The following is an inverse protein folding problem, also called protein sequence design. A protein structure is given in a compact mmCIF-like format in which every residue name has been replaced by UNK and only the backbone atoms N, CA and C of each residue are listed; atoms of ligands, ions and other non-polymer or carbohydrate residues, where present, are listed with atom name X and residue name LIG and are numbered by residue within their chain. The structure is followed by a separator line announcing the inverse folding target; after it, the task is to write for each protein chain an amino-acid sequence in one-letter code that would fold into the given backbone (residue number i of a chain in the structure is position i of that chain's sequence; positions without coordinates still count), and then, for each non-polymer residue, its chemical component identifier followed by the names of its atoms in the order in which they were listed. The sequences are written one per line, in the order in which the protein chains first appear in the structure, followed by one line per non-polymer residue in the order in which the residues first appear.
data_IF_611281831519
#
_entry.id   IF_611281831519
#
_cell.length_a   1.000
_cell.length_b   1.000
_cell.length_c   1.000
_cell.angle_alpha   90.00
_cell.angle_beta   90.00
_cell.angle_gamma   90.00
#
_symmetry.space_group_name_H-M   'P 1'
#
loop_
_entity.id
_entity.type
_entity.pdbx_description
1 polymer ?
#
# COMPACT_ATOMS: atom_id res chain seq x y z
N UNK A 1 57.58 1.75 23.71
CA UNK A 1 56.48 1.76 22.53
C UNK A 1 55.79 0.44 22.63
N UNK A 2 55.10 0.28 22.77
CA UNK A 2 54.44 -1.28 22.70
C UNK A 2 53.62 -1.68 21.54
N UNK A 3 54.58 -2.48 20.44
CA UNK A 3 53.67 -3.37 19.23
C UNK A 3 52.50 -4.23 19.79
N UNK A 4 51.28 -3.48 19.69
CA UNK A 4 50.29 -4.41 19.57
C UNK A 4 49.82 -5.33 18.26
N UNK A 5 50.89 -6.49 18.64
CA UNK A 5 50.63 -7.44 17.55
C UNK A 5 49.35 -8.04 17.31
N UNK A 6 48.19 -7.58 16.68
CA UNK A 6 46.74 -8.40 16.30
C UNK A 6 47.12 -9.38 15.80
N UNK A 7 47.81 -10.48 16.27
CA UNK A 7 47.69 -11.72 16.00
C UNK A 7 46.00 -12.11 16.40
N UNK A 8 45.64 -12.64 15.09
CA UNK A 8 44.03 -12.94 15.78
C UNK A 8 43.77 -14.05 16.65
N UNK A 9 43.37 -13.74 17.66
CA UNK A 9 43.59 -14.88 18.61
C UNK A 9 42.76 -16.25 17.88
N UNK A 10 42.98 -17.48 18.02
CA UNK A 10 42.21 -18.61 17.34
C UNK A 10 40.89 -18.52 18.15
N UNK A 11 40.40 -17.82 18.95
CA UNK A 11 39.30 -18.03 19.53
C UNK A 11 38.51 -16.36 19.49
N UNK A 12 38.81 -15.87 18.80
CA UNK A 12 37.91 -14.55 18.48
C UNK A 12 36.58 -14.57 18.05
N UNK A 13 35.65 -13.85 18.24
CA UNK A 13 33.94 -13.61 18.04
C UNK A 13 34.22 -14.12 16.06
N UNK A 14 35.11 -13.40 15.70
CA UNK A 14 35.06 -13.13 14.19
C UNK A 14 35.01 -14.80 13.54
N UNK A 15 35.49 -15.61 13.78
CA UNK A 15 35.89 -16.99 13.68
C UNK A 15 34.57 -17.25 13.96
N UNK A 16 33.89 -17.13 14.85
CA UNK A 16 32.54 -18.00 15.23
C UNK A 16 31.64 -17.67 14.80
N UNK A 17 31.43 -16.32 14.50
CA UNK A 17 30.56 -15.58 13.84
C UNK A 17 31.11 -16.02 11.87
N UNK A 18 31.90 -16.21 11.76
CA UNK A 18 31.81 -16.59 10.00
C UNK A 18 31.59 -17.82 9.73
N UNK A 19 31.83 -18.79 11.22
CA UNK A 19 31.32 -20.09 10.75
C UNK A 19 30.15 -20.49 10.95
N UNK A 20 29.28 -19.90 11.80
CA UNK A 20 27.92 -19.77 11.83
C UNK A 20 27.29 -19.24 10.38
N UNK A 21 28.04 -18.17 9.53
CA UNK A 21 26.85 -18.00 8.35
C UNK A 21 27.17 -19.11 7.40
N UNK A 22 27.94 -20.20 7.19
CA UNK A 22 27.31 -20.69 6.14
C UNK A 22 27.69 -21.90 6.79
N UNK A 23 26.70 -22.76 6.70
CA UNK A 23 26.21 -23.81 7.49
C UNK A 23 26.66 -25.22 6.01
N UNK A 24 27.45 -25.18 6.43
CA UNK A 24 28.36 -26.00 4.51
C UNK A 24 27.93 -27.57 5.48
N UNK A 25 26.90 -27.94 6.02
CA UNK A 25 26.59 -29.43 6.27
C UNK A 25 25.93 -29.80 4.57
N UNK A 26 26.03 -31.03 4.89
CA UNK A 26 25.34 -31.74 3.83
C UNK A 26 23.81 -32.64 4.59
N UNK A 27 23.14 -31.68 4.87
CA UNK A 27 21.82 -32.48 5.39
C UNK A 27 21.53 -33.75 4.86
N UNK A 28 21.53 -34.93 5.61
CA UNK A 28 20.76 -36.08 4.95
C UNK A 28 19.27 -35.96 5.13
N UNK A 29 18.55 -35.51 3.90
CA UNK A 29 17.12 -35.42 4.08
C UNK A 29 16.47 -36.27 4.72
N UNK A 30 16.00 -36.36 6.22
CA UNK A 30 15.32 -37.38 7.24
C UNK A 30 13.98 -37.64 6.85
N UNK A 31 13.12 -36.85 6.68
CA UNK A 31 11.52 -36.75 6.59
C UNK A 31 11.23 -37.06 4.99
N UNK A 32 10.30 -37.69 5.00
CA UNK A 32 9.35 -37.68 3.39
C UNK A 32 8.86 -36.35 3.29
N UNK A 33 8.98 -35.52 4.08
CA UNK A 33 8.09 -34.29 3.48
C UNK A 33 9.57 -33.24 3.10
N UNK A 34 10.68 -33.49 3.64
CA UNK A 34 11.85 -32.88 3.19
C UNK A 34 12.37 -33.25 1.66
N UNK A 35 11.79 -34.88 1.81
CA UNK A 35 12.19 -35.20 0.26
C UNK A 35 11.56 -34.75 -0.81
N UNK A 36 10.25 -35.02 -0.57
CA UNK A 36 9.31 -34.09 -1.17
C UNK A 36 9.86 -33.08 -1.79
N UNK A 37 9.96 -31.98 -0.81
CA UNK A 37 10.00 -30.60 -1.27
C UNK A 37 11.15 -30.70 -1.34
N UNK A 38 12.20 -31.30 -1.65
CA UNK A 38 13.38 -31.22 -1.89
C UNK A 38 13.26 -31.74 -3.63
N UNK A 39 12.79 -32.66 -3.66
CA UNK A 39 12.71 -33.33 -5.09
C UNK A 39 11.61 -32.72 -5.41
N UNK A 40 10.47 -31.58 -5.49
CA UNK A 40 10.30 -30.44 -6.37
C UNK A 40 10.79 -29.21 -6.82
N UNK A 41 11.77 -29.27 -5.84
CA UNK A 41 13.19 -27.98 -5.66
C UNK A 41 13.89 -28.74 -6.82
N UNK A 42 14.20 -29.43 -6.79
CA UNK A 42 15.04 -30.35 -8.13
C UNK A 42 14.25 -30.38 -9.68
N UNK A 43 12.89 -30.81 -9.04
CA UNK A 43 12.27 -30.32 -10.31
C UNK A 43 12.08 -29.01 -10.87
N UNK A 44 12.11 -28.13 -10.36
CA UNK A 44 11.93 -26.90 -10.49
C UNK A 44 13.44 -26.19 -10.82
N UNK A 45 14.58 -26.52 -10.38
CA UNK A 45 15.68 -26.11 -10.51
C UNK A 45 16.61 -26.66 -12.03
N UNK A 46 15.48 -27.79 -12.29
CA UNK A 46 16.07 -28.13 -13.78
C UNK A 46 15.66 -27.43 -15.03
N UNK A 47 16.37 -26.69 -15.75
CA UNK A 47 16.83 -25.44 -16.59
C UNK A 47 15.51 -26.31 -17.34
N UNK A 48 14.30 -25.57 -17.37
CA UNK A 48 13.30 -26.02 -18.85
C UNK A 48 13.93 -25.00 -19.68
N UNK A 49 15.16 -25.95 -20.72
CA UNK A 49 15.81 -25.47 -21.82
C UNK A 49 14.83 -25.47 -22.75
N UNK A 50 13.82 -26.80 -22.98
CA UNK A 50 13.27 -26.95 -24.32
C UNK A 50 12.10 -26.01 -24.88
N UNK A 51 11.28 -25.37 -23.83
CA UNK A 51 10.04 -24.77 -24.19
C UNK A 51 10.06 -23.14 -23.73
N UNK A 52 11.21 -22.93 -24.75
CA UNK A 52 10.99 -21.05 -24.38
C UNK A 52 9.86 -20.73 -25.15
N UNK A 53 9.42 -19.63 -25.25
CA UNK A 53 8.43 -19.37 -25.52
C UNK A 53 8.80 -18.72 -27.06
N UNK A 54 7.85 -19.05 -27.62
CA UNK A 54 8.11 -19.22 -29.63
C UNK A 54 8.33 -16.86 -29.74
N UNK A 55 7.77 -16.36 -28.95
CA UNK A 55 7.73 -15.10 -28.91
C UNK A 55 9.40 -14.44 -28.46
N UNK A 56 10.13 -15.35 -27.25
CA UNK A 56 11.47 -15.00 -27.01
C UNK A 56 12.48 -15.86 -27.94
N UNK A 57 12.11 -16.98 -28.83
CA UNK A 57 12.76 -17.45 -29.51
C UNK A 57 13.37 -16.54 -31.08
N UNK A 58 11.97 -16.24 -31.72
CA UNK A 58 11.96 -14.67 -32.26
C UNK A 58 12.36 -13.73 -32.24
N UNK A 59 12.69 -13.09 -30.87
CA UNK A 59 13.43 -11.78 -30.21
C UNK A 59 14.55 -11.70 -30.56
N UNK A 60 15.28 -13.32 -30.11
CA UNK A 60 16.77 -13.48 -29.88
C UNK A 60 17.11 -13.41 -31.28
N UNK A 61 16.46 -14.48 -31.99
CA UNK A 61 17.22 -14.33 -33.63
C UNK A 61 16.58 -13.26 -34.41
N UNK A 62 15.80 -12.37 -34.01
CA UNK A 62 15.76 -10.95 -34.42
C UNK A 62 17.33 -9.77 -34.33
N UNK A 63 17.58 -10.57 -32.64
CA UNK A 63 18.49 -9.34 -32.07
C UNK A 63 19.82 -9.77 -32.92
N UNK A 64 19.94 -11.20 -33.13
CA UNK A 64 21.12 -11.60 -33.61
C UNK A 64 20.95 -11.47 -34.98
N UNK A 65 20.07 -11.27 -35.40
CA UNK A 65 20.21 -10.42 -37.22
C UNK A 65 20.72 -9.35 -37.08
N UNK A 66 19.93 -8.24 -36.06
CA UNK A 66 19.79 -6.76 -36.68
C UNK A 66 21.61 -6.56 -36.02
N UNK A 67 22.44 -6.99 -34.77
CA UNK A 67 23.62 -7.03 -34.49
C UNK A 67 24.77 -7.93 -35.44
N UNK A 68 24.27 -8.43 -36.17
CA UNK A 68 24.95 -9.11 -37.82
C UNK A 68 25.04 -8.28 -38.55
N UNK A 69 26.23 -7.09 -39.13
CA UNK A 69 26.40 -6.44 -40.53
C UNK A 69 26.32 -7.68 -42.00
N UNK A 70 26.01 -6.91 -42.89
CA UNK A 70 25.66 -7.72 -43.73
C UNK A 70 26.83 -8.46 -44.56
N UNK A 71 26.85 -9.74 -44.47
CA UNK A 71 28.45 -10.11 -45.09
C UNK A 71 28.75 -10.08 -46.41
N UNK A 72 30.01 -10.07 -46.56
CA UNK A 72 30.66 -9.37 -47.73
C UNK A 72 30.27 -10.17 -48.89
N UNK A 73 29.70 -11.43 -48.72
CA UNK A 73 29.49 -13.15 -49.81
C UNK A 73 28.28 -12.48 -50.66
N UNK A 74 27.43 -11.43 -49.53
CA UNK A 74 26.20 -10.93 -49.73
C UNK A 74 26.29 -10.68 -51.17
N UNK A 75 25.20 -10.73 -52.64
CA UNK A 75 24.90 -10.40 -53.70
C UNK A 75 25.18 -8.53 -53.82
N UNK A 76 23.93 -8.01 -52.85
CA UNK A 76 23.90 -6.85 -52.38
C UNK A 76 24.64 -6.10 -52.31
N UNK A 77 25.58 -6.87 -51.07
CA UNK A 77 27.25 -5.58 -50.64
C UNK A 77 28.07 -6.06 -51.78
N UNK A 78 28.13 -6.98 -52.21
CA UNK A 78 28.81 -6.83 -53.87
C UNK A 78 28.83 -5.94 -54.88
N UNK A 79 27.13 -5.64 -55.52
CA UNK A 79 26.73 -4.52 -55.91
C UNK A 79 26.81 -3.16 -55.56
N UNK A 80 26.69 -2.79 -54.09
CA UNK A 80 26.69 -1.78 -53.36
C UNK A 80 28.66 -1.37 -53.54
N UNK A 81 29.41 -2.30 -53.93
CA UNK A 81 31.28 -2.24 -53.39
C UNK A 81 31.17 -1.79 -54.79
N UNK A 82 30.64 -2.45 -55.89
CA UNK A 82 30.77 -2.14 -57.19
C UNK A 82 30.52 -0.62 -57.24
N UNK A 83 29.34 -0.10 -56.73
CA UNK A 83 28.90 1.78 -56.99
C UNK A 83 29.77 2.34 -56.32
N UNK A 84 30.61 1.96 -55.59
CA UNK A 84 31.55 2.89 -54.81
C UNK A 84 31.22 2.97 -53.37
N UNK A 85 30.16 1.95 -52.82
CA UNK A 85 30.36 1.88 -51.32
C UNK A 85 31.40 1.20 -51.06
N UNK A 86 32.22 2.02 -49.57
CA UNK A 86 32.79 1.40 -48.47
C UNK A 86 32.26 1.33 -47.06
N UNK A 87 33.18 -0.08 -46.78
CA UNK A 87 32.53 -0.25 -45.54
C UNK A 87 32.69 0.64 -44.22
N UNK A 88 32.10 0.82 -43.73
CA UNK A 88 31.82 1.85 -42.55
C UNK A 88 31.74 3.14 -43.18
N UNK A 89 31.84 3.59 -43.68
CA UNK A 89 31.25 5.03 -44.89
C UNK A 89 29.79 5.40 -44.85
N UNK A 90 29.06 6.77 -44.73
CA UNK A 90 27.99 7.03 -44.90
C UNK A 90 28.28 7.54 -46.47
N UNK A 91 26.54 7.10 -46.47
CA UNK A 91 26.10 7.36 -48.03
C UNK A 91 26.35 9.03 -48.80
N UNK A 92 26.14 9.15 -49.56
CA UNK A 92 25.92 10.83 -50.02
C UNK A 92 27.23 11.39 -50.56
N UNK A 93 26.83 12.83 -51.66
CA UNK A 93 28.53 13.20 -51.84
C UNK A 93 29.51 13.54 -51.22
N UNK A 94 29.21 14.00 -49.95
CA UNK A 94 29.74 14.05 -48.69
C UNK A 94 30.10 12.82 -47.67
N UNK A 95 29.23 11.76 -47.96
CA UNK A 95 29.37 11.05 -46.76
C UNK A 95 28.62 10.85 -45.14
N UNK A 96 27.95 11.64 -45.20
CA UNK A 96 26.88 12.35 -44.35
C UNK A 96 25.98 11.85 -44.48
N UNK A 97 25.79 10.46 -44.74
CA UNK A 97 24.58 9.61 -45.00
C UNK A 97 24.96 8.61 -43.48
N UNK A 98 23.60 8.31 -42.49
CA UNK A 98 23.70 7.62 -41.33
C UNK A 98 24.45 6.33 -41.27
N UNK A 99 26.03 5.89 -40.80
CA UNK A 99 26.54 4.73 -41.19
C UNK A 99 26.30 3.31 -40.19
N UNK A 100 25.36 3.73 -39.24
CA UNK A 100 24.68 3.14 -38.31
C UNK A 100 22.79 3.02 -39.04
N UNK A 101 21.77 1.96 -39.17
CA UNK A 101 20.66 1.95 -39.53
C UNK A 101 19.90 2.43 -38.44
N UNK A 102 19.02 2.96 -38.73
CA UNK A 102 17.88 3.44 -37.61
C UNK A 102 17.36 2.21 -36.67
N UNK A 103 16.72 2.11 -35.47
CA UNK A 103 16.93 1.72 -34.44
C UNK A 103 15.10 1.59 -34.37
N UNK A 104 14.87 0.09 -34.41
CA UNK A 104 13.41 -0.23 -34.58
C UNK A 104 13.02 -0.56 -33.03
N UNK A 105 12.31 0.00 -32.26
CA UNK A 105 11.15 0.03 -31.31
C UNK A 105 10.01 -0.79 -31.59
N UNK A 106 10.16 -2.57 -31.45
CA UNK A 106 8.83 -3.15 -31.42
C UNK A 106 8.45 -3.46 -30.25
N UNK A 107 7.06 -2.47 -30.06
CA UNK A 107 5.97 -2.61 -29.16
C UNK A 107 5.17 -4.31 -29.00
N UNK A 108 5.68 -5.09 -28.36
CA UNK A 108 5.19 -6.55 -28.19
C UNK A 108 3.60 -6.52 -27.31
N UNK A 109 3.55 -5.63 -26.56
CA UNK A 109 2.18 -5.14 -25.92
C UNK A 109 1.14 -4.83 -26.48
N UNK A 110 0.06 -5.36 -26.24
CA UNK A 110 -1.32 -4.86 -26.57
C UNK A 110 -1.72 -3.85 -25.59
N UNK A 111 -0.81 -2.68 -25.20
CA UNK A 111 -1.19 -1.39 -24.71
C UNK A 111 -0.95 -0.34 -25.22
N UNK A 112 -2.22 0.33 -25.12
CA UNK A 112 -2.06 2.01 -26.13
C UNK A 112 -1.01 2.55 -25.79
N UNK A 113 -0.63 2.96 -27.53
CA UNK A 113 0.44 4.44 -27.41
C UNK A 113 0.08 5.71 -26.38
N UNK A 114 1.47 5.70 -25.68
CA UNK A 114 1.08 6.99 -24.36
C UNK A 114 1.09 6.31 -22.99
N UNK A 115 0.30 4.87 -23.25
CA UNK A 115 -0.18 4.46 -21.77
C UNK A 115 1.37 4.26 -21.00
N UNK A 116 2.61 3.60 -21.61
CA UNK A 116 3.36 3.68 -20.70
C UNK A 116 4.24 4.92 -19.88
N UNK A 117 4.32 6.25 -20.69
CA UNK A 117 4.61 7.64 -20.35
C UNK A 117 3.39 7.63 -18.55
N UNK A 118 1.98 7.24 -18.80
CA UNK A 118 1.50 8.01 -17.73
C UNK A 118 1.91 7.20 -16.83
N UNK A 119 2.08 5.59 -17.02
CA UNK A 119 2.54 4.21 -16.02
C UNK A 119 3.42 5.06 -15.80
N UNK A 120 4.70 5.24 -15.81
CA UNK A 120 5.86 6.20 -15.24
C UNK A 120 5.50 6.97 -14.46
N UNK A 121 4.96 8.18 -14.82
CA UNK A 121 4.43 9.22 -14.30
C UNK A 121 3.73 8.74 -12.85
N UNK A 122 2.63 8.04 -13.34
CA UNK A 122 1.88 7.19 -11.70
C UNK A 122 2.80 6.30 -10.93
N UNK A 123 3.66 5.36 -11.00
CA UNK A 123 4.77 5.00 -10.85
C UNK A 123 5.67 5.82 -9.66
N UNK A 124 6.24 7.21 -10.38
CA UNK A 124 6.80 8.25 -9.98
C UNK A 124 6.00 8.64 -8.36
N UNK A 125 4.90 8.93 -9.02
CA UNK A 125 4.00 9.97 -7.45
C UNK A 125 3.96 8.84 -6.80
N UNK A 126 3.73 7.32 -7.26
CA UNK A 126 4.01 6.37 -5.54
C UNK A 126 5.23 6.06 -4.85
N UNK A 127 6.30 5.79 -5.60
CA UNK A 127 7.76 6.05 -4.90
C UNK A 127 7.66 7.24 -4.38
N UNK A 128 7.06 8.55 -5.00
CA UNK A 128 7.18 9.54 -3.88
C UNK A 128 6.79 9.82 -2.54
N UNK A 129 4.72 9.61 -3.00
CA UNK A 129 4.15 9.21 -1.72
C UNK A 129 4.61 7.87 -0.73
N UNK A 130 5.26 7.05 -1.24
CA UNK A 130 6.19 5.94 -0.33
C UNK A 130 7.00 6.30 0.57
N UNK A 131 7.78 7.54 -0.13
CA UNK A 131 9.37 7.85 0.27
C UNK A 131 8.54 8.91 1.16
N UNK A 132 7.68 9.97 1.06
CA UNK A 132 7.86 10.72 2.45
C UNK A 132 7.15 10.22 3.15
N UNK A 133 5.49 9.14 3.22
CA UNK A 133 5.42 8.19 3.97
C UNK A 133 6.40 7.62 4.78
N UNK A 134 7.57 7.52 4.16
CA UNK A 134 8.84 6.68 4.88
C UNK A 134 9.52 7.67 5.44
N UNK A 135 9.88 8.62 4.91
CA UNK A 135 10.52 9.91 5.12
C UNK A 135 9.52 10.68 7.04
N UNK A 136 8.21 10.48 6.59
CA UNK A 136 7.47 10.88 8.24
C UNK A 136 7.68 9.79 9.26
N UNK A 137 8.06 8.77 8.81
CA UNK A 137 8.16 7.55 9.69
C UNK A 137 9.83 7.59 10.44
N UNK A 138 10.46 7.95 9.53
CA UNK A 138 11.93 8.27 9.75
C UNK A 138 12.22 9.38 10.58
N UNK A 139 11.52 10.10 10.09
CA UNK A 139 11.69 11.99 10.86
C UNK A 139 11.74 11.39 12.57
N UNK A 140 12.86 11.24 13.35
CA UNK A 140 12.99 11.57 14.50
C UNK A 140 12.15 12.62 15.04
N UNK A 141 11.50 13.72 14.51
CA UNK A 141 11.42 14.88 15.37
C UNK A 141 9.20 15.03 15.39
N UNK A 142 8.98 13.67 15.35
CA UNK A 142 7.52 13.47 15.78
C UNK A 142 7.00 12.49 16.22
N UNK A 143 7.92 11.45 17.10
CA UNK A 143 7.47 10.85 17.76
C UNK A 143 6.30 11.94 18.34
N UNK A 144 6.35 12.80 18.88
CA UNK A 144 5.69 13.64 20.04
C UNK A 144 4.14 13.58 18.71
N UNK A 145 4.42 13.47 17.87
CA UNK A 145 3.37 14.15 16.89
C UNK A 145 2.38 13.17 16.76
N UNK A 146 2.97 11.93 16.86
CA UNK A 146 1.90 10.38 16.46
C UNK A 146 1.38 9.98 17.87
N UNK A 147 2.11 11.33 19.17
CA UNK A 147 1.88 10.58 20.05
C UNK A 147 0.30 11.58 20.85
N UNK A 148 1.18 12.96 19.79
CA UNK A 148 -0.53 13.89 20.23
C UNK A 148 -1.63 13.50 19.09
N UNK A 149 -1.57 13.25 17.83
CA UNK A 149 -2.41 12.79 16.95
C UNK A 149 -3.23 11.39 17.53
N UNK A 150 -2.91 10.29 18.17
CA UNK A 150 -3.28 9.15 18.65
C UNK A 150 -3.79 9.54 19.96
N UNK A 151 -3.61 10.84 20.48
CA UNK A 151 -4.03 10.68 21.94
C UNK A 151 -5.33 11.86 21.85
N UNK A 152 -5.29 12.36 20.75
CA UNK A 152 -6.27 13.42 20.03
C UNK A 152 -7.59 12.17 20.07
N UNK A 153 -7.46 11.33 18.70
CA UNK A 153 -8.33 10.62 18.33
C UNK A 153 -9.11 9.63 19.86
N UNK A 154 -8.24 9.10 20.35
CA UNK A 154 -8.76 8.74 21.85
C UNK A 154 -9.60 9.88 22.57
N UNK A 155 -9.20 10.92 22.34
CA UNK A 155 -10.19 11.87 23.09
C UNK A 155 -11.48 12.21 22.39
N UNK A 156 -11.07 12.48 20.93
CA UNK A 156 -12.10 12.15 20.50
C UNK A 156 -13.05 11.47 20.36
N UNK A 157 -12.55 10.08 20.54
CA UNK A 157 -13.19 8.90 20.54
C UNK A 157 -14.11 8.84 21.92
N UNK A 158 -13.74 9.16 23.08
CA UNK A 158 -14.07 9.52 24.61
C UNK A 158 -15.42 10.78 24.35
N UNK A 159 -15.14 11.71 23.95
CA UNK A 159 -16.24 12.75 23.67
C UNK A 159 -17.32 11.86 22.69
N UNK A 160 -17.07 11.38 21.39
CA UNK A 160 -17.72 10.70 20.33
C UNK A 160 -18.87 10.07 21.57
N UNK A 161 -18.17 8.88 22.27
CA UNK A 161 -19.27 7.81 23.05
C UNK A 161 -19.91 8.82 24.39
N UNK A 162 -19.09 10.08 24.98
CA UNK A 162 -20.21 10.96 25.46
C UNK A 162 -20.98 11.93 25.26
N UNK A 163 -20.98 11.74 23.62
CA UNK A 163 -21.90 12.72 22.79
C UNK A 163 -22.85 11.68 23.16
N UNK A 164 -23.01 10.65 22.38
CA UNK A 164 -23.88 9.77 21.71
C UNK A 164 -24.45 8.92 23.03
N UNK A 165 -24.36 9.14 23.96
CA UNK A 165 -25.02 8.63 25.35
C UNK A 165 -26.07 9.57 25.72
N UNK A 166 -25.61 11.25 25.65
CA UNK A 166 -26.22 12.64 25.87
C UNK A 166 -27.51 12.30 24.94
N UNK A 167 -27.05 12.26 23.64
CA UNK A 167 -28.32 12.23 21.96
C UNK A 167 -29.10 10.82 22.63
N UNK A 168 -28.78 9.95 22.92
CA UNK A 168 -29.97 8.56 23.06
C UNK A 168 -30.60 9.43 24.23
N UNK A 169 -30.34 9.73 25.70
CA UNK A 169 -31.24 10.27 26.28
C UNK A 169 -32.01 11.44 26.33
N UNK A 170 -31.40 12.14 25.30
CA UNK A 170 -32.36 13.73 25.19
C UNK A 170 -33.22 12.66 24.09
N UNK A 171 -33.21 12.41 23.02
CA UNK A 171 -33.81 11.90 22.04
C UNK A 171 -35.10 10.99 22.82
N UNK A 172 -34.60 9.84 23.71
CA UNK A 172 -35.75 9.48 23.90
C UNK A 172 -36.56 10.01 24.99
N UNK A 173 -35.72 11.02 25.38
CA UNK A 173 -36.65 12.23 26.30
C UNK A 173 -38.19 12.50 25.51
N UNK A 174 -37.55 12.72 24.54
CA UNK A 174 -37.89 13.36 23.37
C UNK A 174 -39.04 12.79 22.44
N UNK A 175 -38.87 11.38 22.34
CA UNK A 175 -39.43 10.39 21.46
C UNK A 175 -38.90 10.85 20.42
N UNK A 176 -38.41 10.77 19.76
CA UNK A 176 -37.01 11.30 18.34
C UNK A 176 -36.48 9.49 17.86
N UNK A 177 -36.42 9.66 16.97
CA UNK A 177 -35.50 8.65 16.32
C UNK A 177 -33.90 9.36 15.86
N UNK A 178 -33.14 8.86 15.99
CA UNK A 178 -31.86 9.09 15.75
C UNK A 178 -31.67 8.81 13.95
N UNK A 179 -31.19 10.34 13.64
CA UNK A 179 -31.25 10.59 12.21
C UNK A 179 -30.65 9.98 11.59
N UNK A 180 -29.02 9.80 12.12
CA UNK A 180 -28.15 8.57 11.53
C UNK A 180 -27.84 7.36 12.31
N UNK A 181 -27.65 6.03 12.13
CA UNK A 181 -27.58 4.92 12.83
C UNK A 181 -26.48 4.90 14.03
N UNK A 182 -25.25 5.65 13.69
CA UNK A 182 -23.99 5.70 14.31
C UNK A 182 -24.18 6.99 15.89
N UNK A 183 -25.46 7.81 15.66
CA UNK A 183 -25.78 8.98 16.71
C UNK A 183 -25.56 7.72 18.48
N UNK A 184 -26.43 6.75 18.17
CA UNK A 184 -26.82 6.34 19.08
C UNK A 184 -25.40 5.25 19.40
N UNK A 185 -24.93 4.63 20.42
CA UNK A 185 -24.05 3.90 20.92
C UNK A 185 -24.16 2.33 20.12
N UNK A 186 -23.11 1.43 19.82
CA UNK A 186 -23.49 0.56 18.61
C UNK A 186 -24.48 -1.27 19.69
N UNK A 187 -24.21 -0.79 20.68
CA UNK A 187 -24.71 -1.35 21.62
C UNK A 187 -26.68 -1.47 21.39
N UNK A 188 -26.73 -0.13 21.53
CA UNK A 188 -28.47 0.12 21.29
C UNK A 188 -28.79 -0.25 20.14
N UNK A 189 -28.22 -0.02 19.38
CA UNK A 189 -28.83 -0.79 18.21
C UNK A 189 -29.02 -2.19 17.85
N UNK A 190 -28.27 -2.93 18.49
CA UNK A 190 -28.71 -4.18 19.06
C UNK A 190 -30.10 -4.37 19.71
N UNK A 191 -30.34 -3.47 20.80
CA UNK A 191 -31.70 -3.20 21.87
C UNK A 191 -32.89 -3.55 20.81
N UNK A 192 -32.57 -1.58 19.73
CA UNK A 192 -33.22 -1.72 18.57
C UNK A 192 -33.57 -3.00 17.87
N UNK A 193 -33.12 -3.79 17.23
CA UNK A 193 -32.95 -5.24 16.05
C UNK A 193 -33.40 -6.11 17.30
N UNK A 194 -33.23 -6.20 18.37
CA UNK A 194 -34.14 -7.27 19.50
C UNK A 194 -35.68 -6.68 19.87
N UNK A 195 -36.26 -5.89 19.52
CA UNK A 195 -37.58 -5.54 19.59
C UNK A 195 -38.44 -6.07 18.12
N UNK A 196 -37.25 -6.08 17.29
CA UNK A 196 -38.25 -6.53 16.21
C UNK A 196 -38.27 -7.80 15.77
N UNK A 197 -37.18 -9.13 16.71
CA UNK A 197 -37.19 -10.01 16.63
C UNK A 197 -37.48 -11.16 17.92
N UNK A 198 -38.14 -10.66 18.64
CA UNK A 198 -39.11 -11.31 19.64
C UNK A 198 -39.92 -12.60 19.00
N UNK A 199 -39.51 -13.44 17.97
CA UNK A 199 -40.04 -14.25 17.31
C UNK A 199 -38.95 -15.39 16.55
N UNK A 200 -37.97 -15.77 17.31
CA UNK A 200 -37.02 -16.92 16.97
C UNK A 200 -35.81 -16.91 17.15
N UNK A 201 -36.02 -17.86 18.42
CA UNK A 201 -34.97 -18.78 19.25
C UNK A 201 -33.42 -19.46 18.08
N UNK A 202 -32.49 -18.39 18.31
CA UNK A 202 -31.15 -19.21 18.12
C UNK A 202 -30.22 -18.74 18.89
N UNK A 203 -29.30 -19.23 20.23
CA UNK A 203 -28.18 -18.88 20.85
C UNK A 203 -27.18 -19.42 20.14
N UNK A 204 -26.25 -18.53 19.71
CA UNK A 204 -24.85 -18.87 19.27
C UNK A 204 -24.22 -18.59 20.31
N UNK A 205 -23.09 -19.50 20.15
CA UNK A 205 -21.76 -19.83 21.46
C UNK A 205 -20.35 -18.78 21.23
N UNK A 206 -19.85 -18.30 22.11
CA UNK A 206 -19.52 -16.83 22.22
C UNK A 206 -17.40 -16.76 21.72
N UNK A 207 -17.14 -18.33 20.86
CA UNK A 207 -15.90 -18.87 20.75
C UNK A 207 -15.22 -18.72 19.42
N UNK A 208 -15.63 -18.21 18.35
CA UNK A 208 -15.10 -18.56 16.90
C UNK A 208 -14.25 -17.09 16.27
N UNK A 209 -12.94 -17.20 16.44
CA UNK A 209 -12.38 -16.18 15.66
C UNK A 209 -11.41 -16.53 14.00
N UNK A 210 -13.48 -16.05 13.34
CA UNK A 210 -13.08 -16.02 12.51
C UNK A 210 -13.15 -14.98 11.73
N UNK A 211 -12.51 -14.18 10.32
CA UNK A 211 -12.50 -13.33 9.48
C UNK A 211 -14.11 -12.92 9.21
N UNK A 212 -14.90 -11.83 9.32
CA UNK A 212 -15.86 -11.06 8.87
C UNK A 212 -15.05 -9.67 8.14
N UNK A 213 -14.45 -9.99 7.21
CA UNK A 213 -14.66 -9.39 5.65
C UNK A 213 -15.86 -9.13 5.01
N UNK A 214 -16.67 -8.26 5.69
CA UNK A 214 -17.96 -8.06 5.20
C UNK A 214 -17.49 -6.64 4.29
N UNK A 215 -17.14 -6.57 2.91
CA UNK A 215 -17.20 -6.16 1.74
C UNK A 215 -18.97 -5.90 1.30
N UNK A 216 -19.65 -4.86 1.94
CA UNK A 216 -20.60 -4.35 1.69
C UNK A 216 -21.52 -3.00 2.12
N UNK A 217 -20.95 -2.20 2.36
CA UNK A 217 -21.65 -0.65 2.29
C UNK A 217 -20.48 0.59 2.03
N UNK A 218 -21.18 1.32 0.89
CA UNK A 218 -20.71 2.39 0.36
C UNK A 218 -21.01 3.47 1.16
N UNK A 219 -21.02 3.27 2.67
CA UNK A 219 -21.12 4.16 3.42
C UNK A 219 -19.38 4.98 4.09
N UNK A 220 -19.54 6.50 4.00
CA UNK A 220 -18.85 7.39 3.88
C UNK A 220 -17.80 6.77 5.14
N UNK A 221 -16.24 6.37 5.40
CA UNK A 221 -15.45 6.32 6.47
C UNK A 221 -15.13 7.88 6.90
N UNK A 222 -15.99 8.14 7.80
CA UNK A 222 -15.92 9.40 8.28
C UNK A 222 -15.21 9.56 9.30
N UNK A 223 -13.76 9.90 9.23
CA UNK A 223 -13.22 10.05 10.93
C UNK A 223 -13.43 10.28 12.44
N UNK A 224 -13.56 9.66 12.81
CA UNK A 224 -13.73 9.73 14.92
C UNK A 224 -14.36 11.84 14.88
N UNK A 225 -12.96 11.80 14.66
CA UNK A 225 -13.03 13.22 14.67
C UNK A 225 -14.87 14.43 13.82
N UNK A 226 -14.84 13.58 12.70
CA UNK A 226 -15.96 13.91 11.78
C UNK A 226 -17.19 13.77 12.21
N UNK A 227 -17.18 12.51 12.74
CA UNK A 227 -18.73 11.97 13.83
C UNK A 227 -18.73 12.36 14.52
N UNK A 228 -17.67 12.92 15.56
CA UNK A 228 -17.67 13.88 16.67
C UNK A 228 -18.30 15.51 16.91
N UNK A 229 -17.77 15.89 15.28
CA UNK A 229 -18.11 17.02 14.84
C UNK A 229 -19.72 17.29 14.55
N UNK A 230 -20.06 16.46 13.69
CA UNK A 230 -21.56 16.12 13.22
C UNK A 230 -22.39 15.70 14.36
N UNK A 231 -22.19 15.01 15.45
CA UNK A 231 -22.86 14.82 16.56
C UNK A 231 -23.30 16.03 17.15
N UNK A 232 -22.27 16.87 17.65
CA UNK A 232 -21.97 17.97 18.51
C UNK A 232 -22.87 18.97 18.11
N UNK A 233 -23.08 19.16 16.58
CA UNK A 233 -23.84 19.88 15.62
C UNK A 233 -25.18 19.59 15.67
N UNK A 234 -26.03 18.37 15.11
CA UNK A 234 -26.87 17.80 15.89
C UNK A 234 -27.49 18.67 17.26
N UNK A 235 -26.88 18.07 18.46
CA UNK A 235 -26.87 18.28 19.49
C UNK A 235 -27.13 19.61 19.93
N UNK A 236 -26.19 20.32 19.02
CA UNK A 236 -26.53 22.17 19.79
C UNK A 236 -27.69 22.83 19.07
N UNK A 237 -27.98 22.19 17.75
CA UNK A 237 -29.03 22.87 16.84
C UNK A 237 -30.58 22.16 17.17
N UNK A 238 -30.51 21.20 17.38
CA UNK A 238 -32.05 20.09 17.78
C UNK A 238 -31.95 20.92 19.42
N UNK A 239 -30.92 20.43 20.33
CA UNK A 239 -31.53 20.46 21.64
C UNK A 239 -31.04 21.86 22.51
N UNK A 240 -30.33 22.38 21.38
CA UNK A 240 -29.44 23.46 22.65
C UNK A 240 -28.96 23.31 23.35
N UNK A 241 -28.16 22.09 23.01
CA UNK A 241 -27.29 21.13 24.49
C UNK A 241 -25.83 21.14 24.04
N UNK A 242 -24.68 21.44 24.94
CA UNK A 242 -23.38 21.23 24.78
C UNK A 242 -23.24 20.54 25.84
N UNK A 243 -22.01 19.50 25.55
CA UNK A 243 -21.84 18.08 26.28
C UNK A 243 -20.29 18.19 26.84
N UNK A 244 -20.13 19.56 26.73
CA UNK A 244 -18.68 20.10 27.46
C UNK A 244 -19.42 20.91 28.21
N UNK A 245 -20.37 21.64 28.19
CA UNK A 245 -20.64 22.69 29.42
C UNK A 245 -21.69 21.79 30.74
N UNK A 246 -22.29 20.44 29.76
CA UNK A 246 -22.96 20.12 30.17
C UNK A 246 -24.60 20.78 30.47
N UNK A 247 -25.06 21.51 30.30
CA UNK A 247 -26.60 22.66 30.39
C UNK A 247 -27.02 22.42 28.99
N UNK A 248 -28.26 22.61 28.74
CA UNK A 248 -29.01 22.97 28.09
C UNK A 248 -29.40 24.22 27.55
N UNK A 249 -29.25 25.36 26.30
CA UNK A 249 -29.92 26.32 26.72
C UNK A 249 -31.29 26.58 26.04
N UNK A 250 -32.04 27.86 26.41
CA UNK A 250 -33.01 28.16 25.83
C UNK A 250 -33.45 28.69 23.88
N UNK A 251 -32.29 29.40 23.64
CA UNK A 251 -32.63 29.16 22.29
C UNK A 251 -31.00 29.68 21.60
N UNK A 252 -30.99 29.41 20.12
CA UNK A 252 -29.81 29.75 19.76
C UNK A 252 -28.62 30.97 20.04
N UNK A 253 -29.34 31.89 20.19
CA UNK A 253 -28.72 32.98 20.78
C UNK A 253 -28.24 32.93 22.05
N UNK A 254 -28.45 31.75 23.06
CA UNK A 254 -28.04 31.89 24.02
C UNK A 254 -27.06 31.18 24.06
N UNK A 255 -27.05 30.05 23.31
CA UNK A 255 -25.78 28.81 23.31
C UNK A 255 -25.06 29.59 22.33
N UNK A 256 -25.20 30.94 21.96
CA UNK A 256 -24.13 31.06 21.00
C UNK A 256 -23.33 32.65 21.68
N UNK A 257 -23.81 33.11 22.80
CA UNK A 257 -23.38 34.07 23.54
C UNK A 257 -22.70 33.34 25.26
N UNK A 258 -23.07 32.69 25.36
CA UNK A 258 -22.64 32.14 27.10
C UNK A 258 -22.14 30.86 26.66
N UNK A 259 -22.42 29.75 25.57
CA UNK A 259 -21.08 28.48 25.56
C UNK A 259 -19.61 28.78 24.30
N UNK A 260 -18.46 28.84 24.84
CA UNK A 260 -17.26 29.15 25.04
C UNK A 260 -17.25 28.61 23.31
N UNK A 261 -17.61 27.51 22.76
CA UNK A 261 -17.66 27.18 21.13
C UNK A 261 -18.08 26.09 20.91
N UNK A 262 -18.21 24.96 20.19
CA UNK A 262 -18.09 23.74 19.87
C UNK A 262 -17.36 22.60 19.68
N UNK A 263 -16.16 22.77 20.10
CA UNK A 263 -15.41 22.10 20.29
C UNK A 263 -14.65 22.10 21.91
N UNK A 264 -14.07 21.06 22.00
CA UNK A 264 -13.62 20.85 23.85
C UNK A 264 -12.25 21.40 23.90
N UNK A 265 -11.50 22.02 22.42
CA UNK A 265 -10.71 22.84 22.81
C UNK A 265 -11.27 24.61 23.17
N UNK A 266 -12.27 24.63 23.45
CA UNK A 266 -12.99 26.21 23.29
C UNK A 266 -13.43 25.96 25.01
N UNK A 267 -13.65 24.93 25.67
CA UNK A 267 -13.94 25.14 26.77
C UNK A 267 -13.00 24.47 27.78
#
# INVERSE_FOLDING_TARGET
MATNNDEDDYMSETFISDSIKEDLRPSLIRSQSEKHRHEISKKKMKPYEKDKPRSLIEAINREKGLSKPISSDNIGFKMMQKLGFQAGAGLGKLGDGTTEPIPINCKNDRKGLGREAALKEIKQIKTKIRSEHLQKLTNVMDFRARIREKSEEKRDMIDLVQSQRACRDLDQRNAIEPEEVWFWPENSSKELESKVNEDGDSKSNPNDPSDNETEDDLGQDFSIHEKLQMLTLYLRTTYFYCVWCGTTYEDYNDIASECPGSTRSDH
#
